data_IF_768047624797
#
_entry.id   IF_768047624797
#
_cell.length_a   1.000
_cell.length_b   1.000
_cell.length_c   1.000
_cell.angle_alpha   90.00
_cell.angle_beta   90.00
_cell.angle_gamma   90.00
#
_symmetry.space_group_name_H-M   'P 1'
#
loop_
_entity.id
_entity.type
_entity.pdbx_description
1 polymer ?
#
# COMPACT_ATOMS: atom_id res chain seq x y z
N UNK A 1 0.63 -23.19 -10.56
CA UNK A 1 1.11 -22.42 -9.03
C UNK A 1 0.88 -21.30 -8.89
N UNK A 2 0.18 -20.97 -7.80
CA UNK A 2 -0.05 -19.76 -7.24
C UNK A 2 0.92 -18.77 -6.78
N UNK A 3 1.10 -17.30 -6.78
CA UNK A 3 2.28 -16.92 -6.68
C UNK A 3 1.74 -15.26 -6.07
N UNK A 4 1.94 -14.74 -5.45
CA UNK A 4 2.06 -13.28 -5.33
C UNK A 4 3.18 -12.00 -6.13
N UNK A 5 2.75 -10.96 -6.53
CA UNK A 5 3.60 -10.39 -7.30
C UNK A 5 3.85 -9.37 -6.30
N UNK A 6 5.38 -9.09 -5.92
CA UNK A 6 6.02 -7.88 -4.85
C UNK A 6 6.58 -7.48 -5.60
N UNK A 7 6.81 -7.18 -7.02
CA UNK A 7 7.91 -6.27 -8.09
C UNK A 7 7.57 -6.66 -9.11
N UNK A 8 7.41 -5.12 -9.73
CA UNK A 8 7.54 -4.90 -11.63
C UNK A 8 8.72 -4.34 -11.65
N UNK A 9 8.95 -5.06 -12.56
CA UNK A 9 10.60 -4.60 -13.52
C UNK A 9 10.09 -3.99 -14.84
N UNK A 10 11.29 -3.40 -15.35
CA UNK A 10 10.86 -3.24 -17.28
C UNK A 10 10.79 -4.55 -17.93
N UNK A 11 11.35 -5.46 -17.25
CA UNK A 11 11.78 -6.73 -17.98
C UNK A 11 11.01 -8.14 -17.30
N UNK A 12 10.13 -7.71 -16.87
CA UNK A 12 9.90 -8.99 -15.64
C UNK A 12 8.84 -8.34 -14.47
N UNK A 13 8.82 -9.70 -13.31
CA UNK A 13 7.59 -9.93 -12.53
C UNK A 13 8.68 -10.46 -11.73
N UNK A 14 8.49 -10.12 -10.51
CA UNK A 14 9.21 -10.67 -9.52
C UNK A 14 7.96 -10.89 -8.68
N UNK A 15 7.68 -12.62 -8.39
CA UNK A 15 6.64 -13.27 -7.44
C UNK A 15 7.29 -13.74 -6.68
N UNK A 16 6.62 -14.17 -4.97
CA UNK A 16 6.68 -15.05 -4.13
C UNK A 16 6.00 -16.06 -4.11
N UNK A 17 6.01 -17.27 -4.02
CA UNK A 17 6.03 -18.16 -4.33
C UNK A 17 6.28 -19.23 -2.82
N UNK A 18 5.29 -19.05 -2.13
CA UNK A 18 5.66 -20.08 -0.76
C UNK A 18 6.74 -19.36 0.38
N UNK A 19 6.83 -18.35 0.23
CA UNK A 19 7.93 -17.35 1.05
C UNK A 19 9.03 -17.34 -0.13
N UNK A 20 9.64 -17.28 -0.77
CA UNK A 20 10.78 -17.68 -2.14
C UNK A 20 10.39 -17.02 -3.13
N UNK A 21 11.54 -15.95 -3.52
CA UNK A 21 11.34 -15.03 -4.24
C UNK A 21 11.56 -15.34 -6.17
N UNK A 22 10.44 -15.49 -7.44
CA UNK A 22 11.36 -16.27 -8.09
C UNK A 22 11.03 -14.96 -9.09
N UNK A 23 11.49 -14.34 -10.37
CA UNK A 23 11.60 -14.35 -11.24
C UNK A 23 10.74 -14.47 -12.72
N UNK A 24 9.53 -13.73 -13.13
CA UNK A 24 8.66 -14.78 -14.36
C UNK A 24 8.54 -13.50 -15.42
N UNK A 25 7.84 -13.71 -16.54
CA UNK A 25 7.43 -12.95 -17.51
C UNK A 25 5.72 -13.06 -17.46
N UNK A 26 5.33 -12.21 -18.19
CA UNK A 26 4.19 -12.16 -18.64
C UNK A 26 3.83 -12.50 -20.10
N UNK A 27 2.76 -13.03 -20.53
CA UNK A 27 2.78 -13.71 -21.62
C UNK A 27 1.51 -12.53 -22.19
N UNK A 28 1.56 -11.93 -23.50
CA UNK A 28 1.46 -10.72 -24.19
C UNK A 28 -0.19 -10.27 -23.89
N UNK A 29 -1.32 -11.29 -23.98
CA UNK A 29 -2.63 -11.28 -23.47
C UNK A 29 -2.76 -10.75 -22.27
N UNK A 30 -2.19 -10.89 -20.90
CA UNK A 30 -2.03 -10.95 -19.75
C UNK A 30 -1.41 -9.55 -19.15
N UNK A 31 -0.58 -8.96 -20.32
CA UNK A 31 -0.01 -7.69 -19.88
C UNK A 31 -0.91 -6.60 -19.75
N UNK A 32 -2.47 -6.90 -20.51
CA UNK A 32 -3.38 -5.76 -20.66
C UNK A 32 -4.56 -6.04 -20.35
N UNK A 33 -4.63 -7.48 -19.80
CA UNK A 33 -6.35 -7.69 -19.49
C UNK A 33 -6.13 -7.27 -17.84
N UNK A 34 -7.30 -6.52 -17.59
CA UNK A 34 -7.95 -5.69 -16.86
C UNK A 34 -6.95 -4.47 -15.98
N UNK A 35 -6.38 -3.46 -17.60
CA UNK A 35 -5.85 -2.81 -16.82
C UNK A 35 -4.17 -3.13 -16.17
N UNK A 36 -3.66 -4.05 -16.28
CA UNK A 36 -2.23 -4.83 -16.28
C UNK A 36 -2.45 -5.04 -15.09
N UNK A 37 -1.18 -5.74 -14.81
CA UNK A 37 -0.69 -6.36 -13.67
C UNK A 37 -0.08 -5.39 -12.87
N UNK A 38 -0.29 -5.47 -11.58
CA UNK A 38 0.05 -4.68 -10.16
C UNK A 38 0.88 -5.32 -9.19
N UNK A 39 1.64 -4.89 -8.32
CA UNK A 39 2.23 -5.32 -7.39
C UNK A 39 1.01 -5.38 -6.27
N UNK A 40 1.00 -7.21 -5.78
CA UNK A 40 0.05 -7.48 -4.58
C UNK A 40 -1.23 -8.81 -5.43
N UNK A 41 -0.96 -8.42 -6.76
CA UNK A 41 -1.97 -9.46 -7.69
C UNK A 41 -1.53 -10.91 -7.15
N UNK A 42 -2.51 -11.59 -7.10
CA UNK A 42 -2.26 -13.31 -7.20
C UNK A 42 -2.45 -14.03 -8.62
N UNK A 43 -1.35 -14.41 -8.78
CA UNK A 43 -1.11 -15.38 -10.41
C UNK A 43 -1.31 -16.74 -10.66
N UNK A 44 -1.51 -17.29 -11.24
CA UNK A 44 -0.67 -18.57 -11.86
C UNK A 44 -0.16 -18.60 -12.58
N UNK A 45 1.50 -19.61 -12.16
CA UNK A 45 2.51 -19.55 -13.26
C UNK A 45 2.34 -20.51 -13.59
N UNK A 46 2.55 -20.81 -15.02
CA UNK A 46 3.08 -22.37 -15.76
C UNK A 46 4.23 -21.77 -17.02
N UNK A 47 4.61 -22.81 -16.72
CA UNK A 47 6.91 -22.58 -17.94
C UNK A 47 7.09 -20.91 -17.65
N UNK A 48 7.48 -21.07 -16.56
CA UNK A 48 8.10 -19.96 -16.19
C UNK A 48 7.76 -18.42 -16.42
N UNK A 49 6.15 -18.15 -17.07
CA UNK A 49 5.26 -17.49 -16.85
C UNK A 49 3.97 -17.24 -16.23
N UNK A 50 3.91 -16.30 -16.41
CA UNK A 50 1.81 -15.41 -15.53
C UNK A 50 1.31 -16.46 -16.48
N UNK A 51 0.19 -17.07 -16.04
CA UNK A 51 -0.53 -17.36 -17.44
C UNK A 51 -2.38 -16.94 -17.07
N UNK A 52 -2.79 -17.17 -15.58
CA UNK A 52 -3.83 -16.26 -15.04
C UNK A 52 -3.51 -15.15 -14.05
N UNK A 53 -4.49 -14.40 -13.86
CA UNK A 53 -4.43 -13.28 -12.85
C UNK A 53 -5.81 -13.57 -12.42
N UNK A 54 -5.64 -13.71 -10.66
CA UNK A 54 -6.92 -13.94 -9.68
C UNK A 54 -7.96 -12.59 -9.57
N UNK A 55 -8.71 -13.08 -9.43
CA UNK A 55 -9.36 -11.70 -9.16
C UNK A 55 -9.13 -10.95 -8.27
N UNK A 56 -9.28 -9.40 -8.01
CA UNK A 56 -8.72 -9.19 -7.17
C UNK A 56 -10.06 -8.45 -5.93
N UNK A 57 -9.14 -8.08 -4.59
CA UNK A 57 -10.35 -7.58 -3.29
C UNK A 57 -10.40 -5.88 -3.98
N UNK A 58 -9.56 -5.90 -4.22
CA UNK A 58 -9.61 -4.40 -4.25
C UNK A 58 -8.45 -3.72 -4.87
N UNK A 59 -8.40 -2.47 -5.35
CA UNK A 59 -7.17 -2.04 -6.56
C UNK A 59 -7.01 -0.47 -6.19
N UNK A 60 -5.74 -0.23 -5.69
CA UNK A 60 -5.56 1.41 -5.39
C UNK A 60 -4.69 1.55 -6.79
N UNK A 61 -5.14 3.29 -7.64
CA UNK A 61 -4.28 3.79 -8.91
C UNK A 61 -3.51 3.91 -8.54
N UNK A 62 -2.88 4.73 -7.62
CA UNK A 62 -1.88 5.47 -6.71
C UNK A 62 -1.46 5.18 -5.86
N UNK A 63 -0.89 4.53 -4.79
CA UNK A 63 0.74 3.83 -5.79
C UNK A 63 -0.39 2.56 -6.39
N UNK A 64 -0.33 2.09 -7.69
CA UNK A 64 -0.86 0.97 -8.28
C UNK A 64 -0.49 -0.39 -7.39
N UNK A 65 -1.37 -0.47 -6.78
CA UNK A 65 -1.01 -1.83 -6.11
C UNK A 65 -2.24 -2.75 -5.84
N UNK A 66 -2.56 -3.63 -5.98
CA UNK A 66 -4.25 -4.64 -5.45
C UNK A 66 -3.97 -5.43 -4.21
N UNK A 67 -5.11 -5.96 -3.99
CA UNK A 67 -4.88 -7.03 -2.52
C UNK A 67 -4.53 -6.26 -1.44
N UNK A 68 -5.05 -5.25 -1.38
CA UNK A 68 -4.28 -4.23 -0.29
C UNK A 68 -5.65 -4.18 1.13
N UNK A 69 -5.03 -4.53 2.56
CA UNK A 69 -5.83 -4.77 3.66
C UNK A 69 -6.51 -3.35 4.47
N UNK A 70 -5.21 -2.50 4.46
CA UNK A 70 -5.09 -1.57 5.37
C UNK A 70 -4.06 -0.39 4.23
N UNK A 71 -4.09 0.91 4.29
CA UNK A 71 -3.42 1.82 3.87
C UNK A 71 -2.95 2.67 4.89
N UNK A 72 -1.91 2.66 5.45
CA UNK A 72 -1.05 3.46 6.55
C UNK A 72 -0.19 4.95 5.75
N UNK A 73 -1.30 6.06 6.04
CA UNK A 73 -0.52 7.14 5.68
C UNK A 73 0.35 7.58 6.92
N UNK A 74 1.77 7.90 6.64
CA UNK A 74 2.74 8.31 7.25
C UNK A 74 2.94 10.07 7.58
N UNK A 75 2.99 10.66 8.48
CA UNK A 75 3.28 12.00 8.47
C UNK A 75 3.61 12.48 9.42
N UNK A 76 4.45 13.56 9.55
CA UNK A 76 5.20 13.93 10.79
C UNK A 76 5.11 15.59 10.84
N UNK A 77 6.15 16.46 12.18
CA UNK A 77 5.95 17.77 11.74
C UNK A 77 6.97 17.92 11.08
N UNK A 78 7.79 17.49 10.25
CA UNK A 78 9.44 17.46 9.47
C UNK A 78 9.15 16.19 8.56
N UNK A 79 9.13 16.58 7.42
CA UNK A 79 8.61 17.92 6.61
C UNK A 79 7.30 18.16 6.93
N UNK A 80 6.66 19.28 6.50
CA UNK A 80 5.37 19.84 6.37
C UNK A 80 4.36 19.05 6.18
N UNK A 81 3.54 18.94 6.27
CA UNK A 81 2.21 18.37 6.32
C UNK A 81 1.72 18.60 4.72
N UNK A 82 1.47 17.84 3.53
CA UNK A 82 0.57 18.09 2.47
C UNK A 82 -0.56 17.99 3.08
N UNK A 83 -1.50 18.30 3.41
CA UNK A 83 -2.39 17.78 3.57
C UNK A 83 -3.21 17.34 2.28
N UNK A 84 -3.12 18.45 0.96
CA UNK A 84 -3.73 17.73 0.08
C UNK A 84 -3.46 16.04 -0.70
N UNK A 85 -2.02 15.96 0.04
CA UNK A 85 -1.66 14.29 -0.59
C UNK A 85 -2.52 13.53 0.54
N UNK A 86 -2.51 14.13 1.49
CA UNK A 86 -3.39 13.27 2.68
C UNK A 86 -4.86 13.05 2.60
N UNK A 87 -5.59 13.86 1.71
CA UNK A 87 -6.74 14.28 0.92
C UNK A 87 -7.08 13.52 0.21
N UNK A 88 -5.78 13.36 -1.21
CA UNK A 88 -6.54 12.08 -2.18
C UNK A 88 -6.03 10.53 -1.70
N UNK A 89 -5.04 10.38 -0.71
CA UNK A 89 -4.97 8.93 -0.28
C UNK A 89 -6.03 8.59 0.56
N UNK A 90 -6.87 9.25 1.55
CA UNK A 90 -7.83 8.90 2.06
C UNK A 90 -9.18 8.73 1.32
N UNK A 91 -9.54 9.43 0.29
CA UNK A 91 -10.70 9.34 -1.11
C UNK A 91 -9.98 8.03 -1.71
N UNK A 92 -9.03 8.10 -2.02
CA UNK A 92 -8.51 6.91 -3.09
C UNK A 92 -8.47 5.36 -2.02
N UNK A 93 -8.29 5.57 -0.96
CA UNK A 93 -8.77 4.36 0.35
C UNK A 93 -10.12 4.23 0.09
N UNK A 94 -10.85 5.17 0.73
CA UNK A 94 -12.26 4.68 0.60
C UNK A 94 -13.10 4.52 -0.31
N UNK A 95 -12.46 5.01 -1.96
CA UNK A 95 -13.13 4.75 -2.94
C UNK A 95 -12.79 3.20 -3.20
N UNK A 96 -12.01 2.60 -2.65
CA UNK A 96 -11.30 1.43 -2.92
C UNK A 96 -11.92 0.64 -2.03
N UNK A 97 -12.71 0.54 -0.74
CA UNK A 97 -12.84 0.25 0.28
C UNK A 97 -11.96 -0.60 1.16
N UNK A 98 -10.78 0.45 1.03
CA UNK A 98 -9.89 -0.01 2.31
C UNK A 98 -9.68 0.50 3.20
N UNK A 99 -9.33 0.59 4.72
CA UNK A 99 -9.24 1.05 5.64
C UNK A 99 -8.23 1.77 5.63
N UNK A 100 -8.53 3.24 6.13
CA UNK A 100 -7.11 4.12 5.70
C UNK A 100 -7.00 4.69 7.66
N UNK A 101 -5.42 4.11 7.98
CA UNK A 101 -5.28 4.97 8.92
C UNK A 101 -4.06 6.07 8.58
N UNK A 102 -3.95 7.15 9.84
CA UNK A 102 -2.74 8.32 9.80
C UNK A 102 -2.03 7.75 10.89
N UNK A 103 -0.99 7.63 10.58
CA UNK A 103 0.43 7.24 11.28
C UNK A 103 1.27 8.68 11.59
N UNK A 104 1.04 9.13 12.83
CA UNK A 104 1.96 10.65 13.34
C UNK A 104 3.09 10.07 13.64
N UNK A 105 4.08 10.35 12.67
CA UNK A 105 5.72 9.65 13.58
C UNK A 105 6.31 11.09 13.91
N UNK A 106 7.35 10.88 14.73
CA UNK A 106 8.46 11.99 15.03
C UNK A 106 7.84 12.46 16.29
N UNK A 107 6.96 12.23 17.21
CA UNK A 107 5.62 12.99 18.37
C UNK A 107 7.24 13.36 19.39
N UNK A 108 8.39 12.88 19.24
CA UNK A 108 9.52 12.96 20.08
C UNK A 108 9.73 14.34 19.91
N UNK A 109 9.29 15.08 18.53
CA UNK A 109 9.85 16.68 18.05
C UNK A 109 8.59 17.34 18.61
N UNK A 110 7.32 17.35 18.96
CA UNK A 110 6.54 17.41 19.36
C UNK A 110 5.24 17.13 18.93
N UNK A 111 4.00 17.79 19.40
CA UNK A 111 3.19 16.96 19.31
C UNK A 111 1.87 17.91 18.05
N UNK A 112 2.68 19.27 17.71
CA UNK A 112 2.14 19.90 16.65
C UNK A 112 1.15 19.08 15.45
N UNK A 113 1.97 18.47 14.89
CA UNK A 113 1.31 17.13 13.74
C UNK A 113 0.23 17.00 14.50
N UNK A 114 0.43 16.07 15.53
CA UNK A 114 -0.99 15.44 16.21
C UNK A 114 -1.87 16.09 16.54
N UNK A 115 -1.71 17.37 16.93
CA UNK A 115 -3.14 18.34 16.95
C UNK A 115 -3.41 18.60 15.76
N UNK A 116 -2.79 19.38 14.72
CA UNK A 116 -3.39 19.86 13.19
C UNK A 116 -4.08 18.22 13.04
N UNK A 117 -3.32 17.09 12.77
CA UNK A 117 -4.05 15.94 12.19
C UNK A 117 -5.39 15.36 12.70
N UNK A 118 -5.66 15.40 14.16
CA UNK A 118 -6.39 15.04 15.08
C UNK A 118 -7.61 15.81 14.68
N UNK A 119 -7.64 17.30 14.62
CA UNK A 119 -8.74 18.33 14.40
C UNK A 119 -9.27 18.32 13.15
N UNK A 120 -8.79 17.79 12.54
CA UNK A 120 -8.94 17.48 10.80
C UNK A 120 -9.46 16.27 10.47
N UNK A 121 -8.69 15.30 11.16
CA UNK A 121 -9.20 13.77 10.59
C UNK A 121 -9.83 12.64 11.50
N UNK A 122 -9.33 12.99 12.71
CA UNK A 122 -10.41 12.31 13.88
C UNK A 122 -11.78 11.77 13.55
N UNK A 123 -12.76 12.28 13.00
CA UNK A 123 -13.82 11.77 12.59
C UNK A 123 -13.79 10.97 11.28
N UNK A 124 -12.60 10.46 10.40
CA UNK A 124 -12.54 10.15 9.26
C UNK A 124 -11.71 8.84 9.10
N UNK A 125 -11.32 8.41 10.14
CA UNK A 125 -9.55 7.47 9.99
C UNK A 125 -9.61 7.54 11.85
N UNK A 126 -8.77 6.39 12.16
CA UNK A 126 -8.17 6.50 12.98
C UNK A 126 -6.88 6.55 13.15
N UNK A 127 -6.31 7.38 13.96
CA UNK A 127 -4.80 7.92 14.24
C UNK A 127 -4.11 7.67 15.10
N UNK A 128 -2.91 6.87 14.50
CA UNK A 128 -1.62 6.44 15.53
C UNK A 128 -0.68 7.29 15.83
N UNK A 129 -0.45 7.67 17.08
CA UNK A 129 0.67 8.39 18.01
C UNK A 129 1.87 7.85 17.83
N UNK A 130 3.34 7.84 17.35
CA UNK A 130 4.35 6.86 17.31
C UNK A 130 5.71 7.69 17.69
N UNK A 131 6.67 7.41 17.91
CA UNK A 131 8.13 7.79 17.76
C UNK A 131 9.06 6.57 17.37
N UNK A 132 9.28 6.40 16.03
CA UNK A 132 10.23 5.09 15.77
C UNK A 132 11.22 5.32 16.09
N UNK A 133 11.76 6.50 16.77
CA UNK A 133 13.15 6.60 16.99
C UNK A 133 13.05 6.30 18.36
N UNK A 134 12.31 6.57 19.52
CA UNK A 134 12.00 6.14 20.94
C UNK A 134 11.18 4.83 21.01
N UNK A 135 11.31 4.83 20.25
CA UNK A 135 9.87 3.23 20.06
C UNK A 135 8.61 3.18 20.68
N UNK A 136 7.84 4.08 20.74
CA UNK A 136 7.23 4.41 21.58
C UNK A 136 5.81 4.30 20.14
N UNK A 137 4.10 4.08 21.08
CA UNK A 137 3.33 3.67 19.40
C UNK A 137 3.89 2.17 19.11
N UNK A 138 4.64 1.87 18.88
CA UNK A 138 4.65 0.73 17.44
C UNK A 138 3.65 -0.70 18.07
N UNK A 139 3.59 -0.50 19.22
CA UNK A 139 2.56 -2.16 19.40
C UNK A 139 1.10 -1.66 18.74
N UNK A 140 0.93 -0.62 18.73
CA UNK A 140 -0.43 -0.19 17.91
C UNK A 140 -0.31 -0.59 16.32
N UNK A 141 0.66 -0.88 15.46
CA UNK A 141 0.90 -1.38 14.32
C UNK A 141 0.90 -2.94 13.77
#
# INVERSE_FOLDING_TARGET
MSARIVKICSDGYTVNINGQRSRVVARGKIKHAGGGLCVGDYVDIKDGAINKVHERKNKLIRPRVSNVDAVMIVVASQPKIDFLLVDKVLISAKKACIEPYILVNKTDLGEEALTQITEQYSNVCEIIKVSAKDKLGLEKI
#
